data_IF_845312957871
#
_entry.id   IF_845312957871
#
_cell.length_a   1.000
_cell.length_b   1.000
_cell.length_c   1.000
_cell.angle_alpha   90.00
_cell.angle_beta   90.00
_cell.angle_gamma   90.00
#
_symmetry.space_group_name_H-M   'P 1'
#
loop_
_entity.id
_entity.type
_entity.pdbx_description
1 polymer ?
#
# COMPACT_ATOMS: atom_id res chain seq x y z
N UNK A 1 12.82 -10.97 -8.13
CA UNK A 1 12.21 -11.93 -8.45
C UNK A 1 10.27 -11.83 -8.51
N UNK A 2 10.07 -10.57 -8.67
CA UNK A 2 8.21 -10.29 -8.37
C UNK A 2 8.02 -10.53 -10.25
N UNK A 3 8.74 -10.08 -11.38
CA UNK A 3 8.23 -10.33 -12.28
C UNK A 3 7.85 -11.09 -13.22
N UNK A 4 8.32 -12.50 -12.36
CA UNK A 4 7.56 -13.83 -13.27
C UNK A 4 6.43 -14.48 -12.48
N UNK A 5 6.36 -14.35 -11.46
CA UNK A 5 4.96 -14.22 -10.58
C UNK A 5 3.52 -13.58 -11.22
N UNK A 6 4.33 -12.36 -11.10
CA UNK A 6 2.81 -11.21 -12.35
C UNK A 6 2.48 -11.64 -13.68
N UNK A 7 3.68 -11.88 -14.07
CA UNK A 7 3.16 -12.22 -15.50
C UNK A 7 2.57 -14.07 -15.51
N UNK A 8 2.22 -15.41 -14.37
CA UNK A 8 1.69 -16.01 -14.80
C UNK A 8 0.05 -16.13 -13.90
N UNK A 9 0.18 -15.41 -13.01
CA UNK A 9 -1.45 -15.40 -12.27
C UNK A 9 -2.14 -13.83 -13.09
N UNK A 10 -1.49 -13.36 -13.10
CA UNK A 10 -2.06 -11.66 -13.32
C UNK A 10 -2.19 -11.57 -15.07
N UNK A 11 -1.29 -11.68 -15.76
CA UNK A 11 -1.09 -11.79 -17.02
C UNK A 11 -2.57 -12.39 -17.90
N UNK A 12 -2.99 -13.50 -17.56
CA UNK A 12 -4.36 -14.36 -17.81
C UNK A 12 -5.46 -13.54 -17.41
N UNK A 13 -6.04 -13.13 -15.81
CA UNK A 13 -6.83 -12.59 -15.89
C UNK A 13 -7.28 -11.02 -16.38
N UNK A 14 -6.21 -10.84 -16.15
CA UNK A 14 -6.32 -9.12 -17.05
C UNK A 14 -6.09 -8.77 -18.09
N UNK A 15 -5.59 -9.84 -18.90
CA UNK A 15 -5.51 -9.61 -20.52
C UNK A 15 -4.17 -9.03 -20.63
N UNK A 16 -3.26 -8.50 -19.89
CA UNK A 16 -1.91 -8.14 -19.90
C UNK A 16 -0.76 -9.13 -20.95
N UNK A 17 -0.69 -8.39 -21.92
CA UNK A 17 0.39 -8.69 -22.48
C UNK A 17 2.05 -8.70 -22.25
N UNK A 18 3.11 -9.73 -22.38
CA UNK A 18 4.40 -9.46 -21.59
C UNK A 18 5.29 -8.21 -22.20
N UNK A 19 4.90 -7.49 -23.54
CA UNK A 19 4.93 -6.09 -23.76
C UNK A 19 4.30 -5.08 -22.92
N UNK A 20 3.26 -5.42 -22.72
CA UNK A 20 2.57 -4.32 -21.77
C UNK A 20 3.18 -3.06 -20.90
N UNK A 21 4.59 -4.50 -20.21
CA UNK A 21 5.37 -4.13 -19.11
C UNK A 21 6.25 -3.03 -19.72
N UNK A 22 6.72 -2.66 -20.95
CA UNK A 22 8.25 -1.98 -21.31
C UNK A 22 7.30 -1.29 -23.08
N UNK A 23 6.26 -1.25 -23.13
CA UNK A 23 5.53 -0.84 -24.56
C UNK A 23 5.02 0.48 -23.80
N UNK A 24 3.91 1.26 -24.51
CA UNK A 24 3.39 2.54 -24.18
C UNK A 24 2.54 2.62 -23.07
N UNK A 25 1.57 1.21 -22.81
CA UNK A 25 1.22 1.04 -21.65
C UNK A 25 1.98 1.52 -20.28
N UNK A 26 3.15 1.08 -20.31
CA UNK A 26 4.74 1.20 -19.05
C UNK A 26 3.87 0.80 -17.73
N UNK A 27 3.55 -0.47 -17.96
CA UNK A 27 3.15 -1.28 -16.77
C UNK A 27 3.89 -1.70 -15.44
N UNK A 28 4.96 -1.73 -15.92
CA UNK A 28 6.28 -1.90 -15.21
C UNK A 28 7.22 -0.88 -14.86
N UNK A 29 8.05 -1.55 -13.80
CA UNK A 29 9.30 -0.14 -13.12
C UNK A 29 10.20 -0.92 -12.82
N UNK A 30 11.21 -1.01 -12.45
CA UNK A 30 12.54 -1.78 -11.86
C UNK A 30 12.31 -2.18 -10.49
N UNK A 31 11.24 -2.30 -10.12
CA UNK A 31 10.83 -2.77 -8.58
C UNK A 31 9.73 -3.64 -8.67
N UNK A 32 8.77 -3.56 -10.15
CA UNK A 32 7.83 -5.07 -10.05
C UNK A 32 6.87 -3.90 -10.71
N UNK A 33 5.40 -4.26 -10.89
CA UNK A 33 4.10 -3.60 -11.57
C UNK A 33 3.29 -2.72 -10.63
N UNK A 34 3.32 -1.19 -11.15
CA UNK A 34 2.64 0.32 -10.96
C UNK A 34 1.22 -0.31 -9.10
N UNK A 35 1.27 0.23 -8.51
CA UNK A 35 0.32 -0.23 -7.97
C UNK A 35 -1.35 0.04 -8.49
N UNK A 36 -1.25 0.77 -9.21
CA UNK A 36 -2.94 0.57 -10.29
C UNK A 36 -3.06 -0.87 -10.33
N UNK A 37 -2.17 -1.73 -10.96
CA UNK A 37 -2.41 -2.81 -11.21
C UNK A 37 -1.97 -3.98 -10.07
N UNK A 38 -1.24 -3.18 -9.15
CA UNK A 38 -0.88 -3.73 -8.21
C UNK A 38 -1.82 -4.44 -6.82
N UNK A 39 -2.46 -3.14 -6.84
CA UNK A 39 -3.77 -3.39 -5.52
C UNK A 39 -5.11 -3.59 -6.56
N UNK A 40 -5.01 -3.44 -7.68
CA UNK A 40 -6.49 -4.61 -8.35
C UNK A 40 -6.04 -6.07 -8.18
N UNK A 41 -4.84 -6.35 -8.14
CA UNK A 41 -4.46 -7.84 -8.23
C UNK A 41 -4.69 -8.18 -6.75
N UNK A 42 -4.01 -7.18 -5.91
CA UNK A 42 -4.46 -7.47 -4.08
C UNK A 42 -6.23 -7.72 -4.11
N UNK A 43 -6.94 -6.99 -4.36
CA UNK A 43 -8.06 -6.49 -4.29
C UNK A 43 -9.16 -7.71 -4.68
N UNK A 44 -8.42 -8.38 -5.96
CA UNK A 44 -9.00 -9.66 -6.41
C UNK A 44 -8.80 -10.70 -5.64
N UNK A 45 -7.42 -10.98 -5.20
CA UNK A 45 -7.25 -11.95 -3.75
C UNK A 45 -8.01 -11.98 -3.23
N UNK A 46 -8.29 -10.69 -2.64
CA UNK A 46 -8.52 -10.76 -0.99
C UNK A 46 -9.83 -10.75 -1.09
N UNK A 47 -10.67 -10.85 -2.29
CA UNK A 47 -12.33 -11.14 -2.34
C UNK A 47 -12.38 -12.87 -2.51
N UNK A 48 -11.82 -13.59 -3.16
CA UNK A 48 -11.45 -14.31 -3.34
C UNK A 48 -11.51 -15.38 -2.19
N UNK A 49 -10.31 -14.69 -1.25
CA UNK A 49 -10.56 -15.01 0.31
C UNK A 49 -11.43 -15.25 0.74
N UNK A 50 -12.06 -14.22 0.81
CA UNK A 50 -13.56 -13.65 1.45
C UNK A 50 -14.52 -14.47 0.89
N UNK A 51 -14.93 -15.00 -0.49
CA UNK A 51 -15.71 -15.79 -0.77
C UNK A 51 -15.65 -17.03 0.36
N UNK A 52 -14.65 -17.98 -0.27
CA UNK A 52 -13.99 -18.90 0.82
C UNK A 52 -13.93 -18.95 2.03
N UNK A 53 -14.08 -17.82 2.69
CA UNK A 53 -14.09 -17.55 4.10
C UNK A 53 -16.04 -17.58 4.62
N UNK A 54 -16.65 -17.31 3.63
CA UNK A 54 -18.16 -16.82 4.03
C UNK A 54 -18.74 -18.01 3.40
N UNK A 55 -18.29 -19.05 2.66
CA UNK A 55 -19.24 -20.27 2.70
C UNK A 55 -18.25 -21.34 3.31
N UNK A 56 -17.69 -20.98 4.06
CA UNK A 56 -17.07 -22.09 5.57
C UNK A 56 -17.80 -21.96 6.60
N UNK A 57 -17.86 -20.30 6.58
CA UNK A 57 -18.86 -19.56 7.45
C UNK A 57 -20.62 -20.83 7.48
N UNK A 58 -20.70 -20.34 6.43
CA UNK A 58 -22.26 -20.81 6.00
C UNK A 58 -22.38 -22.56 6.39
N UNK A 59 -21.37 -23.41 6.22
CA UNK A 59 -21.14 -24.35 6.57
C UNK A 59 -20.95 -24.59 8.19
N UNK A 60 -20.76 -23.58 8.99
CA UNK A 60 -20.51 -23.92 10.01
C UNK A 60 -19.25 -24.05 10.27
N UNK A 61 -18.60 -24.12 9.21
CA UNK A 61 -17.07 -24.21 9.61
C UNK A 61 -16.53 -23.31 10.04
N UNK A 62 -15.45 -23.00 11.16
CA UNK A 62 -14.55 -22.12 11.59
C UNK A 62 -13.70 -21.40 10.66
N UNK A 63 -13.51 -19.97 10.38
CA UNK A 63 -13.06 -18.72 9.22
C UNK A 63 -11.36 -19.36 9.75
N UNK A 64 -10.41 -19.06 8.86
CA UNK A 64 -9.42 -19.40 8.76
C UNK A 64 -8.90 -18.10 8.71
N UNK A 65 -8.08 -17.20 9.87
CA UNK A 65 -7.45 -15.88 9.55
C UNK A 65 -6.36 -16.08 8.32
N UNK A 66 -6.42 -14.80 8.14
CA UNK A 66 -5.12 -14.46 6.53
C UNK A 66 -4.17 -13.25 7.04
N UNK A 67 -3.01 -13.11 6.74
CA UNK A 67 -2.18 -12.24 7.28
C UNK A 67 -1.40 -12.06 5.53
N UNK A 68 -1.78 -10.77 5.29
CA UNK A 68 -1.20 -10.36 3.90
C UNK A 68 -0.10 -9.21 3.97
N UNK A 69 0.86 -8.97 3.05
CA UNK A 69 1.87 -7.66 3.45
C UNK A 69 1.67 -7.19 1.81
N UNK A 70 1.55 -5.73 1.70
CA UNK A 70 1.43 -5.79 0.03
C UNK A 70 2.39 -4.29 0.40
N UNK A 71 3.51 -4.38 -0.84
CA UNK A 71 4.68 -3.32 -0.86
C UNK A 71 3.52 -2.01 -2.00
N UNK A 72 3.82 -1.10 -2.01
CA UNK A 72 3.65 0.05 -2.49
C UNK A 72 5.18 0.20 -3.41
N UNK A 73 4.89 0.23 -5.06
CA UNK A 73 6.28 0.86 -5.48
C UNK A 73 6.71 1.83 -6.53
N UNK A 74 5.40 2.26 -6.68
CA UNK A 74 5.17 3.32 -7.51
C UNK A 74 5.68 4.70 -7.22
N UNK A 75 5.49 4.46 -5.64
CA UNK A 75 6.41 6.24 -5.09
C UNK A 75 7.84 5.58 -4.46
N UNK A 76 8.79 4.98 -5.08
CA UNK A 76 9.89 4.89 -5.16
C UNK A 76 10.69 5.81 -5.93
N UNK A 77 12.02 6.34 -5.44
CA UNK A 77 13.30 6.78 -6.52
C UNK A 77 13.31 6.31 -7.34
N UNK A 78 13.38 6.55 -9.01
CA UNK A 78 13.24 8.24 -8.82
C UNK A 78 12.52 8.88 -9.29
N UNK A 79 11.50 8.43 -8.90
CA UNK A 79 10.10 8.97 -9.19
C UNK A 79 9.87 9.43 -10.28
N UNK A 80 10.51 8.78 -11.72
CA UNK A 80 10.91 9.16 -13.17
C UNK A 80 9.78 8.12 -14.12
N UNK A 81 9.32 6.96 -13.49
CA UNK A 81 8.32 5.78 -13.95
C UNK A 81 6.84 6.22 -13.41
N UNK A 82 5.94 6.50 -14.16
CA UNK A 82 4.78 6.44 -13.43
C UNK A 82 4.04 5.43 -14.81
N UNK A 83 2.64 4.93 -15.05
CA UNK A 83 2.03 4.70 -16.64
C UNK A 83 1.56 5.78 -16.95
N UNK A 84 1.64 5.62 -18.57
CA UNK A 84 1.80 6.41 -19.46
C UNK A 84 0.55 7.32 -18.53
N UNK A 85 -0.88 6.45 -19.08
CA UNK A 85 -2.08 7.44 -18.91
C UNK A 85 -2.19 8.02 -17.29
N UNK A 86 -1.50 7.53 -16.53
CA UNK A 86 -1.45 8.97 -15.62
C UNK A 86 -0.26 9.94 -15.72
N UNK A 87 0.17 10.05 -16.20
CA UNK A 87 0.96 10.60 -16.73
C UNK A 87 0.69 11.96 -17.79
N UNK A 88 -0.30 11.48 -18.78
CA UNK A 88 -1.20 12.42 -18.97
C UNK A 88 -2.52 12.57 -18.70
N UNK A 89 -2.68 12.56 -17.51
CA UNK A 89 -3.33 12.69 -17.38
C UNK A 89 -3.68 13.86 -15.95
N UNK A 90 -4.93 14.58 -15.96
CA UNK A 90 -4.56 15.92 -14.98
C UNK A 90 -4.36 15.69 -13.48
N UNK A 91 -3.91 16.33 -12.86
CA UNK A 91 -3.01 16.43 -11.46
C UNK A 91 -3.53 17.42 -10.73
N UNK A 92 -3.74 17.33 -9.64
CA UNK A 92 -4.05 18.35 -8.78
C UNK A 92 -2.69 19.52 -8.83
N UNK A 93 -2.70 20.70 -8.47
CA UNK A 93 -1.53 22.07 -8.55
C UNK A 93 -0.89 21.57 -7.34
N UNK A 94 0.04 21.13 -7.36
CA UNK A 94 1.09 20.93 -6.24
C UNK A 94 2.04 22.01 -6.02
N UNK A 95 1.73 22.94 -7.07
CA UNK A 95 3.01 24.16 -7.06
C UNK A 95 3.38 24.63 -5.96
N UNK A 96 2.60 25.35 -5.00
CA UNK A 96 2.50 25.09 -3.66
C UNK A 96 4.04 24.75 -3.28
N UNK A 97 4.01 23.12 -3.11
CA UNK A 97 5.09 22.58 -2.45
C UNK A 97 6.70 22.55 -3.11
N UNK A 98 6.46 23.38 -4.30
CA UNK A 98 7.98 22.99 -5.06
C UNK A 98 8.30 24.28 -5.43
N UNK A 99 7.28 25.67 -6.01
CA UNK A 99 7.94 26.33 -6.65
C UNK A 99 8.77 27.22 -5.60
N UNK A 100 9.94 27.50 -6.23
CA UNK A 100 11.01 28.27 -5.69
C UNK A 100 12.19 27.37 -4.88
N UNK A 101 12.14 26.37 -4.87
CA UNK A 101 12.55 25.09 -4.14
C UNK A 101 14.08 24.79 -5.29
N UNK A 102 15.13 24.83 -4.71
CA UNK A 102 16.13 24.32 -5.48
C UNK A 102 16.17 22.59 -6.39
N UNK A 103 15.33 22.30 -6.10
CA UNK A 103 14.92 21.08 -6.61
C UNK A 103 13.28 20.76 -6.90
N UNK A 104 12.67 21.95 -7.48
CA UNK A 104 11.39 21.67 -7.39
C UNK A 104 11.22 20.29 -8.37
N UNK A 105 12.06 20.58 -9.39
CA UNK A 105 11.63 19.34 -10.67
C UNK A 105 11.51 18.11 -9.90
N UNK A 106 12.18 17.74 -8.45
CA UNK A 106 12.39 16.59 -7.98
C UNK A 106 11.25 16.44 -7.18
N UNK A 107 10.49 17.39 -6.46
CA UNK A 107 9.59 17.61 -5.22
C UNK A 107 8.78 17.19 -6.26
N UNK A 108 8.26 18.20 -7.29
CA UNK A 108 6.99 17.79 -8.59
C UNK A 108 6.89 16.43 -8.78
N UNK A 109 7.71 15.34 -9.21
CA UNK A 109 7.73 14.15 -9.21
C UNK A 109 7.50 13.60 -8.14
N UNK A 110 7.94 13.18 -6.83
CA UNK A 110 7.72 12.91 -5.49
C UNK A 110 6.02 12.87 -5.47
N UNK A 111 5.58 14.33 -5.06
CA UNK A 111 4.55 15.18 -5.16
C UNK A 111 3.64 14.09 -5.94
N UNK A 112 3.77 14.10 -6.95
CA UNK A 112 3.08 13.45 -8.51
C UNK A 112 3.09 11.50 -8.27
N UNK A 113 3.90 11.17 -7.92
CA UNK A 113 4.03 9.40 -7.31
C UNK A 113 3.38 9.30 -6.38
N UNK A 114 3.61 10.10 -5.42
CA UNK A 114 2.47 9.65 -3.71
C UNK A 114 0.79 9.95 -4.25
N UNK A 115 0.59 10.75 -4.94
CA UNK A 115 -0.39 10.94 -5.54
C UNK A 115 -1.59 9.96 -6.31
N UNK A 116 -0.20 9.47 -6.89
CA UNK A 116 -0.69 8.26 -7.59
C UNK A 116 -0.82 6.90 -6.77
N UNK A 117 0.10 6.45 -6.04
CA UNK A 117 -0.05 5.50 -5.04
C UNK A 117 -1.14 6.04 -3.94
N UNK A 118 -0.99 7.13 -3.66
CA UNK A 118 -2.63 7.30 -2.53
C UNK A 118 -3.77 7.34 -3.21
N UNK A 119 -3.68 7.89 -4.88
CA UNK A 119 -5.03 7.26 -5.57
C UNK A 119 -5.53 5.87 -6.07
N UNK A 120 -4.66 5.44 -5.80
CA UNK A 120 -5.09 4.39 -6.76
C UNK A 120 -5.12 3.01 -5.18
N UNK A 121 -4.76 3.52 -3.78
CA UNK A 121 -4.63 3.15 -3.08
C UNK A 121 -6.10 3.15 -2.16
N UNK A 122 -6.70 4.76 -2.18
CA UNK A 122 -7.68 5.08 -2.24
C UNK A 122 -9.17 3.84 -3.07
N UNK A 123 -8.91 3.66 -4.02
CA UNK A 123 -9.75 3.21 -4.94
C UNK A 123 -9.61 1.32 -4.67
N UNK A 124 -8.74 0.91 -4.18
CA UNK A 124 -8.71 -0.65 -3.14
C UNK A 124 -9.23 -0.39 -1.98
N UNK A 125 -9.23 0.69 -1.11
CA UNK A 125 -10.20 1.12 -0.33
C UNK A 125 -11.35 0.97 -0.48
N UNK A 126 -11.85 1.81 -0.67
CA UNK A 126 -13.30 2.10 -1.43
C UNK A 126 -13.98 0.84 -2.18
N UNK A 127 -13.25 -0.40 -2.16
CA UNK A 127 -13.71 -1.20 -2.94
C UNK A 127 -13.62 -2.42 -1.87
N UNK A 128 -13.01 -2.06 -1.54
CA UNK A 128 -13.23 -3.19 -0.21
C UNK A 128 -13.92 -2.71 0.62
N UNK A 129 -14.09 -1.84 1.05
CA UNK A 129 -15.12 -1.35 2.15
C UNK A 129 -16.91 -1.75 1.46
N UNK A 130 -16.76 -1.57 0.24
CA UNK A 130 -18.37 -1.94 -0.60
C UNK A 130 -18.10 -3.06 -0.55
N UNK A 131 -17.64 -3.78 -0.94
CA UNK A 131 -17.78 -5.78 -0.42
C UNK A 131 -18.20 -6.12 0.69
N UNK A 132 -17.90 -5.02 1.72
CA UNK A 132 -17.56 -5.54 2.87
C UNK A 132 -16.64 -6.45 3.68
N UNK A 133 -15.10 -5.94 3.21
CA UNK A 133 -14.26 -7.00 3.44
C UNK A 133 -13.71 -6.33 4.59
N UNK A 134 -13.63 -4.72 4.66
CA UNK A 134 -13.61 -4.02 5.76
C UNK A 134 -14.09 -4.51 6.97
N UNK A 135 -15.57 -4.83 7.16
CA UNK A 135 -15.69 -5.01 8.51
C UNK A 135 -15.03 -6.70 8.89
N UNK A 136 -14.31 -6.66 8.35
CA UNK A 136 -13.96 -8.49 9.35
C UNK A 136 -12.25 -8.09 8.97
N UNK A 137 -11.49 -7.01 8.82
CA UNK A 137 -10.07 -6.66 8.45
C UNK A 137 -9.54 -5.51 9.30
N UNK A 138 -8.73 -5.92 9.83
CA UNK A 138 -7.90 -4.54 10.20
C UNK A 138 -6.67 -4.34 9.02
N UNK A 139 -6.48 -3.25 8.45
CA UNK A 139 -5.55 -2.71 7.75
C UNK A 139 -4.69 -1.64 8.21
N UNK A 140 -3.25 -1.80 8.44
CA UNK A 140 -2.11 -1.06 8.68
C UNK A 140 -1.38 -0.71 7.60
N UNK A 141 -1.44 0.91 7.60
CA UNK A 141 -0.57 1.31 6.11
C UNK A 141 0.48 2.13 6.83
N UNK A 142 1.53 2.20 6.33
CA UNK A 142 3.00 2.52 6.92
C UNK A 142 3.85 2.96 5.85
N UNK A 143 4.68 3.82 6.06
CA UNK A 143 5.62 3.86 5.25
C UNK A 143 7.19 2.81 5.90
N UNK A 144 8.15 2.68 4.82
CA UNK A 144 8.75 1.62 5.47
C UNK A 144 10.61 2.60 5.58
N UNK A 145 10.57 3.68 5.21
CA UNK A 145 11.09 5.26 5.37
C UNK A 145 10.81 6.27 5.10
N UNK A 146 11.08 7.76 5.73
CA UNK A 146 10.82 8.47 4.72
C UNK A 146 12.32 8.86 3.45
N UNK A 147 12.00 9.68 3.07
CA UNK A 147 12.51 10.75 1.59
C UNK A 147 12.68 11.86 2.15
N UNK A 148 13.65 12.72 1.34
CA UNK A 148 14.01 14.45 1.60
C UNK A 148 14.64 14.74 -0.11
N UNK A 149 13.51 14.61 -0.63
CA UNK A 149 13.56 15.11 -2.53
C UNK A 149 13.96 16.52 -2.81
N UNK A 150 13.77 17.15 -1.34
CA UNK A 150 14.47 18.98 -1.43
C UNK A 150 16.10 18.88 -0.86
N UNK A 151 16.49 17.95 -0.69
CA UNK A 151 18.39 17.61 -0.69
C UNK A 151 19.02 16.81 -1.73
N UNK A 152 20.24 17.71 -1.65
CA UNK A 152 21.04 16.76 -2.66
C UNK A 152 21.62 15.35 -2.25
N UNK A 153 22.01 15.17 -0.99
CA UNK A 153 22.16 14.32 -0.16
C UNK A 153 21.17 13.50 0.81
N UNK A 154 20.67 12.48 0.72
CA UNK A 154 20.13 11.89 1.68
C UNK A 154 20.61 11.53 2.67
N UNK A 155 20.33 12.15 3.86
CA UNK A 155 20.93 10.95 5.41
C UNK A 155 19.83 10.40 6.09
N UNK A 156 20.20 9.19 6.32
CA UNK A 156 19.21 7.93 6.90
C UNK A 156 19.28 8.51 8.60
N UNK A 157 19.91 9.77 9.00
CA UNK A 157 19.65 9.48 10.24
C UNK A 157 18.59 11.00 10.56
N UNK A 158 18.32 11.90 9.74
CA UNK A 158 17.34 12.59 9.73
C UNK A 158 15.90 12.22 9.90
N UNK A 159 15.06 13.15 10.63
CA UNK A 159 13.72 13.11 10.58
C UNK A 159 12.65 12.65 9.11
N UNK A 160 13.36 13.70 8.18
CA UNK A 160 13.04 13.22 7.07
C UNK A 160 13.16 11.71 6.49
N UNK A 161 14.22 11.55 6.75
CA UNK A 161 14.42 9.37 6.35
C UNK A 161 13.67 8.32 7.49
N UNK A 162 13.69 9.47 9.21
CA UNK A 162 13.47 7.41 9.84
C UNK A 162 11.57 8.08 10.62
N UNK A 163 11.33 9.59 9.97
CA UNK A 163 9.89 9.60 10.28
C UNK A 163 8.85 8.87 9.06
N UNK A 164 7.84 7.78 9.88
CA UNK A 164 7.23 7.68 8.57
C UNK A 164 5.26 7.99 8.90
N UNK A 165 4.23 8.02 7.88
CA UNK A 165 3.24 7.59 8.53
C UNK A 165 3.03 6.08 8.94
N UNK A 166 1.88 6.57 9.65
CA UNK A 166 1.23 4.92 10.13
C UNK A 166 -0.13 5.13 10.20
N UNK A 167 -0.84 4.18 10.06
CA UNK A 167 -2.37 4.52 10.22
C UNK A 167 -2.71 2.60 10.61
N UNK A 168 -3.73 2.69 11.40
CA UNK A 168 -4.48 1.50 12.13
C UNK A 168 -5.90 1.73 11.41
N UNK A 169 -6.46 1.50 10.78
CA UNK A 169 -7.97 1.01 9.99
C UNK A 169 -8.77 -0.28 10.04
N UNK A 170 -9.50 -0.08 11.03
CA UNK A 170 -10.45 -1.40 11.71
C UNK A 170 -12.01 -0.94 11.60
N UNK A 171 -12.27 -1.24 10.54
CA UNK A 171 -13.63 -0.87 10.98
C UNK A 171 -14.79 -1.37 11.55
N UNK A 172 -15.72 -0.62 12.43
CA UNK A 172 -16.39 -1.23 13.51
C UNK A 172 -16.07 -1.60 14.65
N UNK A 173 -13.85 -1.85 14.67
CA UNK A 173 -13.54 -1.90 16.02
C UNK A 173 -12.98 -1.26 16.84
N UNK A 174 -12.43 -0.14 16.38
CA UNK A 174 -11.68 1.42 17.04
C UNK A 174 -12.96 2.09 18.29
N UNK A 175 -13.98 1.61 17.99
CA UNK A 175 -14.80 2.47 18.86
C UNK A 175 -14.45 3.87 19.47
N UNK A 176 -14.27 4.25 20.09
CA UNK A 176 -14.11 6.25 20.69
C UNK A 176 -12.44 6.45 20.29
N UNK A 177 -11.78 5.27 19.34
CA UNK A 177 -10.39 5.79 19.17
C UNK A 177 -10.54 6.04 17.20
N UNK A 178 -11.75 6.02 16.62
CA UNK A 178 -11.51 6.60 15.51
C UNK A 178 -11.07 8.27 15.37
N UNK A 179 -10.53 8.33 14.13
CA UNK A 179 -10.01 9.89 14.34
C UNK A 179 -8.95 10.26 15.16
N UNK A 180 -8.65 9.13 16.33
CA UNK A 180 -7.39 9.38 17.20
C UNK A 180 -5.87 9.13 16.69
N UNK A 181 -5.60 10.79 16.77
CA UNK A 181 -4.21 10.76 16.04
C UNK A 181 -3.17 10.48 17.39
N UNK A 182 -2.21 9.94 17.38
CA UNK A 182 -1.33 9.81 18.60
C UNK A 182 -0.05 10.37 18.09
N UNK A 183 0.68 11.67 18.82
CA UNK A 183 1.87 12.20 18.90
C UNK A 183 2.92 11.40 19.63
N UNK A 184 2.38 10.68 20.18
CA UNK A 184 3.78 9.28 20.85
C UNK A 184 4.89 9.07 20.11
N UNK A 185 6.19 8.74 20.71
CA UNK A 185 7.25 8.00 19.87
C UNK A 185 6.39 6.89 19.72
N UNK A 186 7.00 5.66 18.24
CA UNK A 186 6.49 4.76 18.20
C UNK A 186 7.30 4.08 17.05
N UNK A 187 7.95 3.04 17.22
CA UNK A 187 8.90 2.40 15.95
C UNK A 187 7.84 1.53 15.09
N UNK A 188 8.53 1.09 13.88
CA UNK A 188 7.99 -0.01 13.78
C UNK A 188 7.98 -1.23 14.15
N UNK A 189 8.78 -1.82 14.52
CA UNK A 189 8.84 -2.69 15.33
C UNK A 189 8.23 -3.22 16.30
N UNK A 190 7.65 -1.75 17.35
CA UNK A 190 5.72 -2.16 17.91
C UNK A 190 4.20 -2.82 17.16
N UNK A 191 4.76 -2.50 15.65
CA UNK A 191 3.14 -2.91 15.15
C UNK A 191 3.17 -4.83 15.18
N UNK A 192 4.09 -5.65 15.28
CA UNK A 192 4.09 -6.78 15.58
C UNK A 192 3.38 -7.21 16.76
N UNK A 193 4.04 -6.53 18.09
CA UNK A 193 3.39 -6.76 19.26
C UNK A 193 1.88 -5.74 19.04
N UNK A 194 1.42 -5.04 18.72
CA UNK A 194 0.23 -4.04 18.62
C UNK A 194 -0.58 -4.61 17.79
N UNK A 195 -0.49 -5.54 17.38
CA UNK A 195 -1.34 -6.75 16.12
C UNK A 195 -1.62 -7.87 16.56
N UNK A 196 -0.99 -8.65 17.62
CA UNK A 196 -0.92 -9.97 18.32
C UNK A 196 -1.87 -9.65 19.79
N UNK A 197 -1.66 -8.23 19.98
CA UNK A 197 -2.84 -7.77 21.24
C UNK A 197 -3.90 -7.84 20.74
N UNK A 198 -4.12 -6.89 19.66
CA UNK A 198 -5.18 -6.34 18.85
C UNK A 198 -6.39 -7.70 18.09
N UNK A 199 -5.57 -8.60 17.87
CA UNK A 199 -5.81 -10.19 17.49
C UNK A 199 -5.88 -11.42 18.72
N UNK A 200 -5.48 -10.67 19.66
CA UNK A 200 -6.12 -11.90 20.59
C UNK A 200 -5.44 -12.61 20.62
N UNK A 201 -4.20 -12.81 20.29
CA UNK A 201 -3.29 -13.87 20.33
C UNK A 201 -3.03 -15.08 21.45
N UNK A 202 -2.98 -15.95 21.72
CA UNK A 202 -2.41 -16.53 23.07
C UNK A 202 -1.21 -15.28 23.67
N UNK A 203 -1.22 -15.15 25.05
CA UNK A 203 -0.06 -15.05 25.54
C UNK A 203 1.00 -16.11 25.30
N UNK A 204 2.56 -15.52 24.81
CA UNK A 204 3.26 -16.20 24.45
C UNK A 204 3.54 -17.05 22.45
N UNK A 205 2.67 -17.04 22.18
CA UNK A 205 2.38 -17.12 21.03
C UNK A 205 3.33 -15.64 20.26
N UNK A 206 4.36 -16.13 19.49
CA UNK A 206 4.90 -15.43 18.84
C UNK A 206 4.40 -15.54 16.95
N UNK A 207 4.32 -14.64 16.40
CA UNK A 207 3.82 -14.44 14.92
C UNK A 207 4.29 -15.44 13.97
N UNK A 208 5.33 -16.17 14.03
CA UNK A 208 6.32 -17.38 13.77
C UNK A 208 6.60 -18.33 14.12
N UNK A 209 5.38 -18.53 14.96
CA UNK A 209 5.38 -19.74 15.30
C UNK A 209 4.13 -20.47 16.05
N UNK A 210 2.74 -19.34 15.74
CA UNK A 210 1.57 -20.15 15.80
C UNK A 210 0.98 -19.84 14.05
#
# INVERSE_FOLDING_TARGET
MGRRQNEENGGKHFNIRSQDWDNDEHRGFSWGAHDDLSFRLLGDFLLEKRAKQVERASQGEPKVPMFVTHYTISSHEPYDSLPKWYEESEKPDFSAMYEGEQHADRIKRYMNAQYFTDTELGKLMDRMHNEGFLHDTIVVIFGDHGQAPEVDKFNLHEESATRVPAAIIAEGRLGNAVGLVLNDVAEQYDLLNTLADITGLPKGCKMASC
#
